data_IF_760513631791
#
_entry.id   IF_760513631791
#
_cell.length_a   1.000
_cell.length_b   1.000
_cell.length_c   1.000
_cell.angle_alpha   90.00
_cell.angle_beta   90.00
_cell.angle_gamma   90.00
#
_symmetry.space_group_name_H-M   'P 1'
#
loop_
_entity.id
_entity.type
_entity.pdbx_description
1 polymer ?
#
# COMPACT_ATOMS: atom_id res chain seq x y z
N UNK A 1 7.19 7.77 2.38
CA UNK A 1 6.35 7.18 3.57
C UNK A 1 6.93 6.87 4.63
N UNK A 2 6.73 7.17 5.72
CA UNK A 2 7.66 7.09 7.09
C UNK A 2 7.04 6.04 7.46
N UNK A 3 8.72 4.76 6.96
CA UNK A 3 8.55 3.54 7.27
C UNK A 3 8.34 3.02 8.82
N UNK A 4 8.12 3.90 9.66
CA UNK A 4 8.32 3.85 11.53
C UNK A 4 7.26 4.28 12.22
N UNK A 5 6.64 4.35 13.47
CA UNK A 5 5.81 4.98 14.50
C UNK A 5 6.93 5.75 15.22
N UNK A 6 8.06 5.01 15.53
CA UNK A 6 8.84 5.69 16.76
C UNK A 6 9.89 6.18 15.96
N UNK A 7 9.77 6.88 14.88
CA UNK A 7 10.44 8.17 14.73
C UNK A 7 9.32 9.52 14.74
N UNK A 8 8.17 9.20 14.65
CA UNK A 8 7.30 10.95 14.71
C UNK A 8 7.28 11.16 16.13
N UNK A 9 7.23 12.72 16.17
CA UNK A 9 6.57 13.07 17.94
C UNK A 9 5.44 13.51 17.12
N UNK A 10 4.40 13.57 17.90
CA UNK A 10 2.63 14.15 17.67
C UNK A 10 2.54 14.69 19.00
N UNK A 11 2.18 15.95 18.94
CA UNK A 11 1.10 16.83 19.77
C UNK A 11 0.37 15.87 20.50
N UNK A 12 0.09 15.52 21.86
CA UNK A 12 -0.60 14.98 22.06
C UNK A 12 -2.77 15.57 21.68
N UNK A 13 -2.67 16.83 22.15
CA UNK A 13 -4.01 17.44 21.14
C UNK A 13 -4.04 17.43 19.83
N UNK A 14 -3.39 17.04 19.32
CA UNK A 14 -3.36 16.78 17.79
C UNK A 14 -4.04 14.92 18.03
N UNK A 15 -3.28 14.45 18.38
CA UNK A 15 -3.50 13.02 18.15
C UNK A 15 -5.16 12.45 19.03
N UNK A 16 -5.60 13.43 19.92
CA UNK A 16 -6.73 13.21 20.07
C UNK A 16 -7.57 13.76 19.43
N UNK A 17 -7.52 14.90 18.70
CA UNK A 17 -8.43 15.75 17.74
C UNK A 17 -8.77 14.89 16.48
N UNK A 18 -7.46 14.20 15.90
CA UNK A 18 -7.44 12.78 15.33
C UNK A 18 -8.29 11.54 15.58
N UNK A 19 -8.41 11.77 16.51
CA UNK A 19 -9.51 10.18 17.29
C UNK A 19 -8.58 9.16 17.56
N UNK A 20 -7.01 9.35 18.10
CA UNK A 20 -6.32 8.58 18.56
C UNK A 20 -5.56 7.25 17.34
N UNK A 21 -4.83 6.94 18.16
CA UNK A 21 -4.25 6.00 16.92
C UNK A 21 -5.45 4.66 16.44
N UNK A 22 -5.43 4.22 15.35
CA UNK A 22 -6.16 3.25 14.99
C UNK A 22 -6.52 2.16 15.60
N UNK A 23 -6.97 1.51 16.17
CA UNK A 23 -6.66 0.25 17.51
C UNK A 23 -6.87 -0.94 16.50
N UNK A 24 -7.65 -0.72 15.34
CA UNK A 24 -8.08 -2.08 14.59
C UNK A 24 -7.26 -2.36 13.63
N UNK A 25 -6.54 -1.95 12.94
CA UNK A 25 -5.33 -2.04 11.89
C UNK A 25 -4.36 -2.42 12.62
N UNK A 26 -4.07 -3.57 12.13
CA UNK A 26 -2.23 -4.50 12.51
C UNK A 26 -1.34 -4.15 11.72
N UNK A 27 -1.80 -3.56 10.54
CA UNK A 27 -0.64 -3.64 9.59
C UNK A 27 -0.27 -2.33 8.97
N UNK A 28 -1.53 -1.36 8.94
CA UNK A 28 -1.64 0.07 8.74
C UNK A 28 -2.16 1.00 9.06
N UNK A 29 -2.48 1.06 11.06
CA UNK A 29 -2.49 1.42 11.88
C UNK A 29 -1.75 2.82 11.71
N UNK A 30 -0.98 3.31 11.50
CA UNK A 30 0.03 3.80 11.54
C UNK A 30 -0.15 5.20 10.02
N UNK A 31 -0.14 4.22 8.97
CA UNK A 31 -0.40 5.16 7.76
C UNK A 31 -2.17 5.77 7.62
N UNK A 32 -3.23 4.87 8.64
CA UNK A 32 -4.16 5.96 8.64
C UNK A 32 -4.29 6.81 9.78
N UNK A 33 -3.69 6.42 10.54
CA UNK A 33 -3.22 7.67 11.94
C UNK A 33 -2.76 8.77 11.31
N UNK A 34 -1.75 8.69 10.34
CA UNK A 34 -1.05 9.93 9.91
C UNK A 34 -1.92 10.62 8.69
N UNK A 35 -2.85 9.94 8.12
CA UNK A 35 -3.55 9.98 6.95
C UNK A 35 -4.57 11.24 7.74
N UNK A 36 -5.64 10.66 8.57
CA UNK A 36 -6.05 11.39 9.95
C UNK A 36 -5.53 12.70 10.35
N UNK A 37 -4.11 12.66 10.79
CA UNK A 37 -3.40 13.46 11.65
C UNK A 37 -2.98 14.75 10.38
N UNK A 38 -2.98 14.35 9.28
CA UNK A 38 -2.79 15.56 8.06
C UNK A 38 -3.66 16.32 8.12
N UNK A 39 -4.93 15.58 8.13
CA UNK A 39 -6.46 16.38 7.61
C UNK A 39 -6.16 17.71 8.48
N UNK A 40 -5.64 17.71 9.67
CA UNK A 40 -5.85 18.94 10.78
C UNK A 40 -4.35 19.91 11.54
N UNK A 41 -3.20 19.08 10.60
CA UNK A 41 -2.13 19.58 10.81
C UNK A 41 -0.90 19.24 10.12
N UNK A 42 -0.10 20.07 9.48
CA UNK A 42 1.03 20.05 8.50
C UNK A 42 2.05 19.11 9.48
N UNK A 43 3.23 18.58 8.22
CA UNK A 43 4.04 17.78 8.87
C UNK A 43 5.26 18.52 8.86
N UNK A 44 6.19 18.03 9.29
CA UNK A 44 7.62 18.81 9.28
C UNK A 44 8.50 17.62 9.63
N UNK A 45 9.92 17.96 8.81
CA UNK A 45 10.45 16.41 8.61
C UNK A 45 11.84 17.40 8.68
N UNK A 46 12.98 16.51 9.45
CA UNK A 46 14.07 16.77 9.98
C UNK A 46 15.36 15.49 9.53
N UNK A 47 16.06 16.20 8.28
CA UNK A 47 17.01 15.00 7.69
C UNK A 47 17.63 14.18 9.04
N UNK A 48 18.30 15.10 9.86
CA UNK A 48 18.80 14.51 11.08
C UNK A 48 18.71 13.45 11.20
N UNK A 49 19.66 11.65 11.47
CA UNK A 49 18.95 10.56 11.67
C UNK A 49 18.74 10.88 13.58
N UNK A 50 17.66 10.84 13.77
CA UNK A 50 17.56 10.78 15.23
C UNK A 50 16.34 9.33 15.63
N UNK A 51 16.66 8.52 15.35
CA UNK A 51 15.77 7.36 15.13
C UNK A 51 16.42 6.01 14.09
N UNK A 52 17.46 5.18 15.34
CA UNK A 52 17.77 3.77 14.53
C UNK A 52 16.99 2.61 14.77
N UNK A 53 16.41 2.35 13.43
CA UNK A 53 15.69 1.29 13.29
C UNK A 53 16.44 -0.03 13.29
N UNK A 54 15.55 -0.75 14.39
CA UNK A 54 16.27 -2.17 14.57
C UNK A 54 15.89 -3.11 14.26
N UNK A 55 16.34 -3.21 12.52
CA UNK A 55 15.99 -4.42 11.84
C UNK A 55 16.08 -6.20 12.68
N UNK A 56 15.13 -7.21 12.61
CA UNK A 56 14.88 -8.29 13.61
C UNK A 56 13.92 -9.43 12.29
N UNK A 57 14.40 -10.56 12.42
CA UNK A 57 13.98 -11.72 11.37
C UNK A 57 12.67 -11.74 11.53
N UNK A 58 12.31 -11.06 12.71
CA UNK A 58 10.99 -11.57 13.28
C UNK A 58 10.48 -11.08 13.00
N UNK A 59 10.18 -9.90 12.45
CA UNK A 59 9.35 -8.34 12.51
C UNK A 59 8.05 -8.71 11.95
N UNK A 60 7.00 -8.26 12.32
CA UNK A 60 5.72 -8.08 12.19
C UNK A 60 5.89 -7.86 10.61
N UNK A 61 6.55 -6.79 10.04
CA UNK A 61 7.05 -7.29 8.44
C UNK A 61 7.75 -8.38 7.50
N UNK A 62 8.00 -9.04 8.14
CA UNK A 62 8.36 -10.36 7.75
C UNK A 62 7.23 -11.53 7.48
N UNK A 63 5.98 -10.88 8.88
CA UNK A 63 5.00 -11.54 8.35
C UNK A 63 4.00 -11.09 7.33
N UNK A 64 4.32 -9.71 7.45
CA UNK A 64 3.21 -9.14 6.92
C UNK A 64 3.20 -8.94 5.09
N UNK A 65 4.31 -9.69 4.42
CA UNK A 65 4.59 -10.03 2.98
C UNK A 65 3.32 -10.57 2.24
N UNK A 66 2.89 -11.57 3.14
CA UNK A 66 1.84 -12.44 3.14
C UNK A 66 0.09 -12.68 3.32
N UNK A 67 -0.10 -11.78 4.33
CA UNK A 67 -1.36 -11.58 4.43
C UNK A 67 -2.41 -10.82 3.81
N UNK A 68 -3.51 -11.42 2.99
CA UNK A 68 -4.54 -10.83 2.79
C UNK A 68 -4.74 -9.30 3.73
N UNK A 69 -4.79 -9.64 4.65
CA UNK A 69 -5.52 -8.51 5.93
C UNK A 69 -4.31 -7.08 5.20
N UNK A 70 -3.16 -7.21 5.21
CA UNK A 70 -2.59 -5.91 5.00
C UNK A 70 -3.19 -5.61 3.90
N UNK A 71 -3.28 -6.28 2.68
CA UNK A 71 -4.08 -5.70 1.45
C UNK A 71 -5.51 -4.86 1.25
N UNK A 72 -5.78 -5.85 2.39
CA UNK A 72 -7.00 -5.01 2.68
C UNK A 72 -7.18 -3.64 3.40
N UNK A 73 -6.19 -3.76 4.42
CA UNK A 73 -5.78 -2.12 5.21
C UNK A 73 -5.12 -1.62 4.38
N UNK A 74 -4.23 -1.40 3.31
CA UNK A 74 -3.59 -0.27 2.31
C UNK A 74 -4.83 0.14 1.55
N UNK A 75 -5.90 -0.64 1.03
CA UNK A 75 -7.12 -0.52 0.21
C UNK A 75 -8.00 0.54 1.27
N UNK A 76 -7.60 0.31 2.34
CA UNK A 76 -8.90 0.98 3.13
C UNK A 76 -8.11 2.57 3.06
N UNK A 77 -6.99 2.68 3.70
CA UNK A 77 -5.88 3.69 3.71
C UNK A 77 -6.18 4.31 2.71
N UNK A 78 -5.90 3.41 1.21
CA UNK A 78 -6.46 4.25 -0.02
C UNK A 78 -7.36 4.78 -0.56
N UNK A 79 -8.66 4.14 0.12
CA UNK A 79 -9.89 4.76 -0.10
C UNK A 79 -10.16 6.27 0.90
N UNK A 80 -9.62 5.88 1.52
CA UNK A 80 -9.40 7.05 2.78
C UNK A 80 -8.89 8.81 2.37
N UNK A 81 -7.99 8.12 2.17
CA UNK A 81 -6.74 9.57 1.17
C UNK A 81 -7.72 9.82 0.10
N UNK A 82 -8.10 9.00 -0.43
CA UNK A 82 -8.85 9.19 -1.74
C UNK A 82 -10.26 10.04 -1.67
N UNK A 83 -10.80 10.01 -0.47
CA UNK A 83 -12.10 10.54 -0.10
C UNK A 83 -12.05 11.91 0.09
N UNK A 84 -10.92 11.97 1.47
CA UNK A 84 -10.78 13.33 2.14
C UNK A 84 -9.59 13.89 1.54
N UNK A 85 -8.86 13.91 0.77
CA UNK A 85 -7.88 14.53 0.56
C UNK A 85 -7.83 15.43 -0.72
N UNK A 86 -7.61 16.58 -1.56
CA UNK A 86 -7.64 17.34 -3.05
C UNK A 86 -6.41 16.67 -3.90
N UNK A 87 -6.90 15.29 -4.04
CA UNK A 87 -5.98 14.84 -5.41
C UNK A 87 -6.31 14.90 -6.38
N UNK A 88 -5.30 15.34 -7.47
CA UNK A 88 -5.89 15.12 -8.97
C UNK A 88 -5.78 13.88 -10.00
N UNK A 89 -6.60 14.29 -11.32
CA UNK A 89 -6.78 12.92 -11.33
C UNK A 89 -6.07 11.67 -11.96
N UNK A 90 -4.65 12.63 -12.22
CA UNK A 90 -3.44 12.20 -12.60
C UNK A 90 -2.52 11.40 -11.50
N UNK A 91 -2.31 12.20 -10.66
CA UNK A 91 -2.26 11.83 -9.34
C UNK A 91 -2.77 10.60 -8.49
N UNK A 92 -4.32 10.44 -9.10
CA UNK A 92 -5.32 9.06 -8.42
C UNK A 92 -5.04 7.76 -9.55
N UNK A 93 -4.65 8.16 -10.94
CA UNK A 93 -4.22 7.33 -11.61
C UNK A 93 -2.61 6.67 -11.64
N UNK A 94 -1.65 7.42 -11.60
CA UNK A 94 -0.40 6.99 -10.83
C UNK A 94 -0.60 5.86 -9.87
N UNK A 95 -1.04 6.49 -8.65
CA UNK A 95 -1.09 6.27 -7.34
C UNK A 95 -1.79 4.39 -7.45
N UNK A 96 -3.04 4.73 -8.62
CA UNK A 96 -3.85 3.70 -8.60
C UNK A 96 -2.79 2.73 -9.63
N UNK A 97 -2.09 2.60 -10.59
CA UNK A 97 -1.34 2.17 -11.22
C UNK A 97 -0.48 1.71 -10.77
N UNK A 98 0.33 2.53 -9.89
CA UNK A 98 1.44 2.40 -9.27
C UNK A 98 0.81 0.91 -7.84
N UNK A 99 0.12 1.08 -7.03
CA UNK A 99 -0.71 -0.04 -6.55
C UNK A 99 -1.43 -1.34 -7.30
N UNK A 100 -1.66 -1.56 -8.27
CA UNK A 100 -1.82 -2.37 -8.99
C UNK A 100 -0.69 -2.84 -9.70
N UNK A 101 0.63 -2.34 -9.99
CA UNK A 101 1.60 -2.91 -10.57
C UNK A 101 2.33 -3.49 -9.32
N UNK A 102 2.18 -3.04 -8.21
CA UNK A 102 2.88 -3.59 -7.08
C UNK A 102 2.03 -5.02 -6.85
N UNK A 103 0.61 -5.06 -6.48
CA UNK A 103 -0.15 -6.51 -6.21
C UNK A 103 0.11 -7.51 -7.30
N UNK A 104 0.11 -7.04 -8.29
CA UNK A 104 0.38 -8.22 -9.68
C UNK A 104 1.62 -8.68 -9.95
N UNK A 105 3.24 -7.94 -8.94
CA UNK A 105 4.24 -8.45 -9.19
C UNK A 105 4.08 -9.69 -7.83
N UNK A 106 3.96 -9.14 -7.07
CA UNK A 106 3.53 -10.31 -5.89
C UNK A 106 2.50 -11.41 -6.08
N UNK A 107 1.69 -11.56 -6.73
CA UNK A 107 0.71 -12.15 -7.13
C UNK A 107 1.91 -13.16 -8.07
N UNK A 108 2.55 -12.65 -9.29
CA UNK A 108 3.15 -13.39 -9.95
C UNK A 108 4.52 -14.17 -9.81
N UNK A 109 5.14 -13.68 -8.59
CA UNK A 109 6.30 -13.93 -7.92
C UNK A 109 6.07 -14.45 -6.66
N UNK A 110 5.33 -14.69 -5.94
CA UNK A 110 4.49 -15.18 -4.94
C UNK A 110 3.35 -15.86 -4.77
N UNK A 111 3.61 -17.44 -5.08
CA UNK A 111 2.09 -18.01 -4.80
C UNK A 111 1.44 -18.44 -3.65
N UNK A 112 2.12 -18.34 -2.26
CA UNK A 112 1.50 -18.14 -1.10
C UNK A 112 1.05 -16.68 -0.78
N UNK A 113 1.29 -15.48 -1.48
CA UNK A 113 0.27 -14.40 -1.23
C UNK A 113 -0.76 -14.41 -2.41
N UNK A 114 -0.31 -15.18 -3.34
CA UNK A 114 -1.69 -15.40 -4.38
C UNK A 114 -2.56 -16.04 -3.61
N UNK A 115 -2.85 -17.31 -3.12
CA UNK A 115 -3.20 -17.69 -2.53
C UNK A 115 -4.03 -16.46 -1.16
N UNK A 116 -3.30 -16.45 -0.15
CA UNK A 116 -3.96 -15.44 0.22
C UNK A 116 -4.72 -13.70 0.28
N UNK A 117 -3.98 -13.65 -0.95
CA UNK A 117 -4.92 -12.30 -1.76
C UNK A 117 -6.04 -13.37 -2.14
N UNK A 118 -6.69 -14.02 -2.89
CA UNK A 118 -7.53 -14.55 -3.49
C UNK A 118 -8.46 -14.59 -2.45
N UNK A 119 -8.24 -15.70 -1.11
CA UNK A 119 -9.16 -15.72 0.59
C UNK A 119 -9.49 -14.29 0.34
N UNK A 120 -8.69 -13.41 0.89
CA UNK A 120 -9.47 -11.63 1.20
C UNK A 120 -10.28 -11.19 -0.25
N UNK A 121 -9.87 -11.78 -1.43
CA UNK A 121 -10.09 -10.36 -2.39
C UNK A 121 -11.74 -10.07 -2.45
N UNK A 122 -12.61 -10.82 -2.04
CA UNK A 122 -13.63 -9.84 -2.11
C UNK A 122 -13.90 -9.00 -1.06
N UNK A 123 -13.25 -8.90 0.28
CA UNK A 123 -13.59 -8.24 0.72
C UNK A 123 -12.49 -6.57 0.69
N UNK A 124 -11.54 -7.04 -0.17
CA UNK A 124 -10.36 -6.44 -0.43
C UNK A 124 -11.46 -5.31 -2.04
N UNK A 125 -11.69 -6.01 -2.87
CA UNK A 125 -12.31 -5.39 -4.21
C UNK A 125 -13.77 -4.26 -3.85
N UNK A 126 -14.41 -4.49 -2.62
CA UNK A 126 -14.95 -3.57 -2.34
C UNK A 126 -14.42 -2.64 -2.08
N UNK A 127 -13.32 -2.33 -1.24
CA UNK A 127 -12.48 -1.23 -0.63
C UNK A 127 -12.14 -0.50 -2.07
N UNK A 128 -11.15 -1.32 -2.52
CA UNK A 128 -10.35 -0.97 -3.67
C UNK A 128 -11.07 -0.05 -4.86
N UNK A 129 -12.55 -0.90 -5.05
CA UNK A 129 -13.80 0.11 -5.85
C UNK A 129 -13.85 1.18 -5.99
N UNK A 130 -12.92 2.08 -4.56
CA UNK A 130 -13.96 3.35 -3.88
C UNK A 130 -12.43 4.17 -4.93
N UNK A 131 -11.09 4.10 -4.86
CA UNK A 131 -10.11 4.53 -5.27
C UNK A 131 -10.05 4.49 -6.35
N UNK A 132 -10.29 2.93 -7.02
CA UNK A 132 -9.86 2.56 -8.34
C UNK A 132 -11.25 1.78 -9.11
N UNK A 133 -12.38 2.98 -9.75
CA UNK A 133 -12.62 2.64 -10.97
C UNK A 133 -12.34 1.34 -11.77
N UNK A 134 -13.04 0.56 -12.21
CA UNK A 134 -13.18 -0.76 -13.26
C UNK A 134 -11.68 -1.54 -12.92
N UNK A 135 -11.62 -1.69 -11.56
CA UNK A 135 -10.56 -2.34 -10.75
C UNK A 135 -9.87 -3.50 -11.47
N UNK A 136 -10.88 -4.31 -12.34
CA UNK A 136 -11.25 -5.86 -12.39
C UNK A 136 -10.16 -5.23 -13.93
N UNK A 137 -11.09 -4.77 -14.55
CA UNK A 137 -10.26 -4.37 -16.15
C UNK A 137 -9.17 -3.82 -16.28
N UNK A 138 -8.58 -3.13 -15.17
CA UNK A 138 -7.66 -2.16 -14.88
C UNK A 138 -6.47 -3.62 -14.36
N UNK A 139 -6.75 -4.27 -13.56
CA UNK A 139 -5.81 -5.28 -12.96
C UNK A 139 -5.36 -6.43 -14.34
N UNK A 140 -6.68 -6.57 -15.28
CA UNK A 140 -6.63 -7.74 -16.42
C UNK A 140 -5.55 -6.89 -17.62
N UNK A 141 -5.89 -5.47 -17.72
CA UNK A 141 -4.96 -5.25 -18.54
C UNK A 141 -3.49 -4.93 -18.22
N UNK A 142 -3.12 -4.50 -17.04
CA UNK A 142 -1.90 -4.63 -16.23
C UNK A 142 -1.15 -5.96 -16.41
N UNK A 143 -1.88 -7.09 -16.31
CA UNK A 143 -1.16 -8.15 -16.47
C UNK A 143 -1.09 -8.90 -17.46
N UNK A 144 -1.28 -8.51 -18.59
CA UNK A 144 -1.49 -8.57 -19.85
C UNK A 144 -0.17 -8.12 -20.42
N UNK A 145 -0.11 -6.41 -19.62
CA UNK A 145 1.03 -5.83 -20.34
C UNK A 145 2.62 -6.41 -19.48
N UNK A 146 2.69 -6.81 -18.41
CA UNK A 146 3.42 -7.67 -17.38
C UNK A 146 4.01 -9.06 -18.08
N UNK A 147 2.45 -9.80 -18.72
CA UNK A 147 2.86 -11.02 -19.46
C UNK A 147 3.57 -10.78 -20.77
N UNK A 148 3.46 -9.73 -21.31
CA UNK A 148 3.79 -9.39 -22.93
C UNK A 148 5.72 -8.99 -22.37
N UNK A 149 5.77 -7.98 -21.32
CA UNK A 149 7.05 -7.60 -21.04
C UNK A 149 8.06 -8.95 -20.86
N UNK A 150 7.64 -9.84 -20.11
CA UNK A 150 8.59 -11.08 -19.45
C UNK A 150 8.32 -12.21 -20.64
N UNK A 151 7.48 -12.35 -21.39
CA UNK A 151 7.73 -13.00 -22.98
C UNK A 151 8.51 -12.76 -23.75
N UNK A 152 8.72 -10.84 -23.96
CA UNK A 152 10.13 -10.17 -24.89
C UNK A 152 11.26 -10.23 -24.44
N UNK A 153 11.30 -10.36 -23.03
CA UNK A 153 12.51 -10.43 -22.24
C UNK A 153 12.89 -11.85 -22.47
N UNK A 154 11.93 -12.84 -22.75
CA UNK A 154 12.93 -14.38 -23.24
C UNK A 154 12.61 -14.64 -24.42
N UNK A 155 12.49 -13.68 -25.15
CA UNK A 155 12.27 -14.01 -26.75
C UNK A 155 13.92 -13.22 -26.96
N UNK A 156 14.45 -12.20 -26.48
CA UNK A 156 15.55 -11.55 -26.50
C UNK A 156 16.30 -12.05 -26.22
N UNK A 157 16.77 -13.07 -24.73
CA UNK A 157 17.45 -13.84 -24.06
C UNK A 157 17.74 -14.84 -24.93
N UNK A 158 16.90 -15.67 -25.51
CA UNK A 158 16.97 -17.10 -26.62
C UNK A 158 17.98 -16.49 -27.84
N UNK A 159 17.64 -14.84 -28.58
CA UNK A 159 18.17 -14.99 -29.43
C UNK A 159 19.83 -14.05 -29.60
N UNK A 160 20.23 -13.98 -28.26
CA UNK A 160 21.60 -13.47 -28.05
C UNK A 160 22.49 -14.58 -27.58
N UNK A 161 22.23 -15.99 -27.26
CA UNK A 161 23.32 -17.47 -27.59
C UNK A 161 22.88 -17.74 -29.16
#
# INVERSE_FOLDING_TARGET
MIPNVSSALIRKKTLIAAGYAHERMRYCGDYFTYAKLLEISDLAYIATALNYFRFSRNTVRSKMHHSWLHEYEKATVMAYVSDNFPISAEERKQATANYLEGQLRLIAYDTHYAIEWLKGYRKYRNIAKKFCPNLELRMFSKALAIAGRLASKRILARRGN
#
